data_IF_621419501857
#
_entry.id   IF_621419501857
#
_cell.length_a   1.000
_cell.length_b   1.000
_cell.length_c   1.000
_cell.angle_alpha   90.00
_cell.angle_beta   90.00
_cell.angle_gamma   90.00
#
_symmetry.space_group_name_H-M   'P 1'
#
loop_
_entity.id
_entity.type
_entity.pdbx_description
1 polymer ?
#
# COMPACT_ATOMS: atom_id res chain seq x y z
N UNK A 1 -32.07 59.18 23.02
CA UNK A 1 -32.46 58.37 24.42
C UNK A 1 -31.78 57.43 24.82
N UNK A 2 -31.04 58.29 25.84
CA UNK A 2 -30.23 56.86 26.75
C UNK A 2 -31.17 56.25 27.67
N UNK A 3 -30.58 55.46 28.33
CA UNK A 3 -30.77 54.74 29.53
C UNK A 3 -29.51 53.76 29.93
N UNK A 4 -29.80 54.29 31.52
CA UNK A 4 -27.65 53.93 31.95
C UNK A 4 -28.24 52.87 33.00
N UNK A 5 -27.01 52.12 33.23
CA UNK A 5 -26.98 51.76 34.71
C UNK A 5 -27.39 50.71 35.03
N UNK A 6 -26.87 49.01 35.64
CA UNK A 6 -25.71 49.46 36.30
C UNK A 6 -25.73 47.87 36.46
N UNK A 7 -24.37 47.22 37.37
CA UNK A 7 -23.76 46.04 36.92
C UNK A 7 -23.89 44.85 37.66
N UNK A 8 -23.33 43.80 37.23
CA UNK A 8 -23.33 42.44 37.88
C UNK A 8 -21.90 41.88 38.21
N UNK A 9 -21.76 42.26 39.42
CA UNK A 9 -20.77 41.53 39.97
C UNK A 9 -20.90 40.07 39.97
N UNK A 10 -19.67 39.66 39.20
CA UNK A 10 -19.06 37.94 39.26
C UNK A 10 -17.81 38.12 39.81
N UNK A 11 -17.39 37.78 41.03
CA UNK A 11 -16.18 37.34 41.99
C UNK A 11 -15.73 36.06 40.78
N UNK A 12 -14.34 36.63 41.05
CA UNK A 12 -13.75 35.54 39.96
C UNK A 12 -13.73 34.00 40.34
N UNK A 13 -13.09 33.29 38.88
CA UNK A 13 -12.35 32.02 39.64
C UNK A 13 -11.33 31.83 38.61
N UNK A 14 -9.90 31.99 39.44
CA UNK A 14 -8.65 31.58 38.70
C UNK A 14 -8.56 30.43 38.50
N UNK A 15 -8.79 30.18 36.77
CA UNK A 15 -8.59 28.87 36.62
C UNK A 15 -7.00 28.85 36.05
N UNK A 16 -6.19 27.67 37.42
CA UNK A 16 -4.53 27.43 37.39
C UNK A 16 -4.44 26.72 35.77
N UNK A 17 -3.78 27.24 35.45
CA UNK A 17 -3.40 26.69 33.87
C UNK A 17 -1.87 25.96 34.61
N UNK A 18 -2.14 24.71 34.90
CA UNK A 18 -0.83 23.85 35.05
C UNK A 18 -0.04 24.41 34.09
N UNK A 19 1.57 24.67 33.95
CA UNK A 19 2.67 24.76 32.66
C UNK A 19 2.62 23.10 32.78
N UNK A 20 2.56 22.62 31.85
CA UNK A 20 3.54 21.44 31.55
C UNK A 20 5.14 21.40 31.88
N UNK A 21 5.59 21.59 32.97
CA UNK A 21 7.16 21.23 33.40
C UNK A 21 8.19 20.45 31.98
N UNK A 22 8.66 20.59 31.34
CA UNK A 22 9.53 20.16 30.59
C UNK A 22 10.80 19.90 31.63
N UNK A 23 10.89 19.20 32.45
CA UNK A 23 12.20 18.54 33.12
C UNK A 23 13.35 18.04 32.49
N UNK A 24 13.55 18.48 31.41
CA UNK A 24 15.17 17.85 31.02
C UNK A 24 16.64 18.03 32.25
N UNK A 25 16.35 16.45 32.86
CA UNK A 25 17.40 16.77 33.90
C UNK A 25 19.01 15.83 33.38
N UNK A 26 19.56 17.31 33.24
CA UNK A 26 21.19 16.65 32.71
C UNK A 26 22.09 16.13 34.24
N UNK A 27 21.89 15.14 34.48
CA UNK A 27 22.63 14.87 35.50
C UNK A 27 23.98 14.89 35.46
N UNK A 28 25.52 15.38 36.01
CA UNK A 28 26.73 15.57 36.04
C UNK A 28 27.20 14.11 36.39
N UNK A 29 28.32 14.09 35.27
CA UNK A 29 29.27 12.85 35.34
C UNK A 29 29.88 13.15 36.66
N UNK A 30 29.46 12.59 37.72
CA UNK A 30 30.62 12.09 38.37
C UNK A 30 31.61 10.84 38.43
N UNK A 31 32.94 11.20 38.63
CA UNK A 31 33.96 9.80 37.95
C UNK A 31 34.72 9.67 39.47
N UNK A 32 34.01 8.39 39.94
CA UNK A 32 34.73 7.68 40.91
C UNK A 32 35.28 6.27 40.61
N UNK A 33 35.79 5.92 40.16
CA UNK A 33 36.94 4.65 40.29
C UNK A 33 36.56 3.83 41.63
N UNK A 34 36.27 2.26 40.67
CA UNK A 34 36.49 1.25 41.22
C UNK A 34 36.59 0.34 40.34
N UNK A 35 37.45 -0.36 40.26
CA UNK A 35 37.59 -1.74 39.19
C UNK A 35 37.39 -2.80 39.31
N UNK A 36 37.05 -3.95 38.75
CA UNK A 36 37.42 -5.26 38.70
C UNK A 36 35.96 -6.14 38.61
N UNK A 37 35.20 -6.95 37.67
CA UNK A 37 35.07 -8.08 37.68
C UNK A 37 34.58 -8.55 36.21
N UNK A 38 35.11 -8.43 35.29
CA UNK A 38 34.47 -9.34 33.62
C UNK A 38 33.93 -10.81 34.35
N UNK A 39 32.96 -10.87 34.87
CA UNK A 39 32.64 -12.42 34.95
C UNK A 39 31.66 -12.27 33.13
N UNK A 40 32.39 -13.49 32.51
CA UNK A 40 31.31 -13.61 31.03
C UNK A 40 30.33 -14.49 31.22
N UNK A 41 29.10 -14.37 31.81
CA UNK A 41 28.32 -15.37 31.64
C UNK A 41 27.55 -15.76 30.28
N UNK A 42 27.28 -16.58 29.74
CA UNK A 42 26.73 -16.81 28.18
C UNK A 42 25.00 -17.63 29.33
N UNK A 43 24.34 -16.99 29.45
CA UNK A 43 22.66 -16.75 29.67
C UNK A 43 22.22 -16.44 28.69
N UNK A 44 21.44 -17.52 28.30
CA UNK A 44 20.81 -17.97 27.06
C UNK A 44 19.43 -17.25 27.60
N UNK A 45 19.15 -16.53 26.59
CA UNK A 45 17.96 -15.38 26.54
C UNK A 45 16.75 -16.42 26.88
N UNK A 46 16.37 -16.08 28.26
CA UNK A 46 15.13 -17.11 28.77
C UNK A 46 13.87 -15.29 28.17
N UNK A 47 12.99 -15.51 27.58
CA UNK A 47 11.99 -14.62 27.08
C UNK A 47 11.12 -14.34 28.72
N UNK A 48 11.58 -12.65 28.63
CA UNK A 48 10.92 -11.76 29.68
C UNK A 48 9.72 -12.36 29.69
N UNK A 49 8.50 -12.76 30.04
CA UNK A 49 7.32 -12.84 30.36
C UNK A 49 6.67 -12.37 31.49
N UNK A 50 6.08 -10.72 31.01
CA UNK A 50 5.82 -9.81 31.83
C UNK A 50 4.92 -10.30 33.37
N UNK A 51 5.57 -10.23 33.82
CA UNK A 51 4.83 -10.75 35.63
C UNK A 51 4.31 -9.98 36.09
N UNK A 52 3.35 -9.14 35.71
CA UNK A 52 2.86 -8.04 36.05
C UNK A 52 1.25 -8.60 36.94
N UNK A 53 0.87 -9.27 37.70
CA UNK A 53 -0.10 -9.65 37.95
C UNK A 53 -1.22 -9.00 38.33
N UNK A 54 -1.12 -7.84 38.63
CA UNK A 54 -2.08 -6.41 38.73
C UNK A 54 -2.84 -5.93 37.89
N UNK A 55 -2.54 -5.91 36.66
CA UNK A 55 -2.73 -5.26 35.72
C UNK A 55 -4.11 -5.88 34.78
N UNK A 56 -4.06 -4.23 33.76
CA UNK A 56 -4.89 -5.28 32.60
C UNK A 56 -4.33 -6.14 31.53
N UNK A 57 -4.66 -7.30 30.95
CA UNK A 57 -3.87 -8.38 30.58
C UNK A 57 -3.89 -7.48 29.38
N UNK A 58 -2.16 -7.68 28.96
CA UNK A 58 -1.80 -7.50 27.63
C UNK A 58 -2.27 -7.97 26.17
N UNK A 59 -3.01 -7.39 25.29
CA UNK A 59 -3.43 -8.19 23.86
C UNK A 59 -2.80 -8.63 23.63
N UNK A 60 -3.09 -9.98 23.35
CA UNK A 60 -1.76 -10.74 21.93
C UNK A 60 -1.54 -10.10 20.88
N UNK A 61 -0.45 -10.66 20.73
CA UNK A 61 0.34 -9.61 19.99
C UNK A 61 -0.49 -9.64 18.14
N UNK A 62 -1.28 -10.71 17.87
CA UNK A 62 -2.19 -11.17 16.85
C UNK A 62 -3.24 -9.83 16.72
N UNK A 63 -3.93 -9.86 18.08
CA UNK A 63 -4.47 -8.75 18.15
C UNK A 63 -4.63 -7.06 18.34
N UNK A 64 -2.94 -7.24 17.97
CA UNK A 64 -2.48 -5.31 18.23
C UNK A 64 -1.88 -5.40 16.70
N UNK A 65 -2.82 -4.36 16.26
CA UNK A 65 -2.71 -3.43 14.99
C UNK A 65 -1.16 -2.87 15.35
N UNK A 66 0.07 -3.36 15.20
CA UNK A 66 1.05 -2.59 14.92
C UNK A 66 1.39 -1.55 14.11
N UNK A 67 1.13 -1.77 12.86
CA UNK A 67 1.62 -0.92 12.05
C UNK A 67 0.42 0.07 11.62
N UNK A 68 1.18 1.61 11.91
CA UNK A 68 0.79 2.61 11.30
C UNK A 68 0.99 3.33 9.83
N UNK A 69 -0.32 3.54 9.76
CA UNK A 69 -0.26 4.11 7.74
C UNK A 69 -0.77 5.59 8.11
N UNK A 70 -0.11 6.78 7.62
CA UNK A 70 -0.70 7.95 7.49
C UNK A 70 -1.09 8.74 5.99
N UNK A 71 -2.04 8.80 5.67
CA UNK A 71 -2.32 9.36 4.74
C UNK A 71 -2.69 11.10 4.45
N UNK A 72 -2.74 11.37 3.59
CA UNK A 72 -2.43 13.33 3.48
C UNK A 72 -3.79 12.66 1.83
N UNK A 73 -4.97 13.62 2.62
CA UNK A 73 -5.98 13.62 1.61
C UNK A 73 -6.81 14.95 1.14
N UNK A 74 -7.35 15.15 0.12
CA UNK A 74 -7.76 16.51 -0.57
C UNK A 74 -9.50 16.36 0.37
N UNK A 75 -9.32 18.27 0.04
CA UNK A 75 -10.90 18.36 1.18
C UNK A 75 -12.22 17.21 1.00
N UNK A 76 -12.71 16.96 -0.13
CA UNK A 76 -13.60 16.07 -1.05
C UNK A 76 -13.26 14.67 -0.34
N UNK A 77 -12.57 14.42 -0.58
CA UNK A 77 -12.08 12.99 -0.19
C UNK A 77 -12.72 12.80 1.53
N UNK A 78 -12.03 13.40 2.28
CA UNK A 78 -12.05 13.80 3.65
C UNK A 78 -13.51 14.00 4.04
N UNK A 79 -14.15 15.22 3.56
CA UNK A 79 -15.20 15.20 4.04
C UNK A 79 -16.32 14.05 3.28
N UNK A 80 -16.23 13.08 2.63
CA UNK A 80 -16.48 11.73 1.81
C UNK A 80 -16.20 10.75 2.93
N UNK A 81 -15.46 10.80 3.42
CA UNK A 81 -15.57 9.74 4.32
C UNK A 81 -15.36 10.01 5.56
N UNK A 82 -15.74 11.34 6.08
CA UNK A 82 -16.85 11.57 7.31
C UNK A 82 -18.15 11.50 7.45
N UNK A 83 -18.20 11.28 6.40
CA UNK A 83 -19.51 10.98 5.77
C UNK A 83 -20.08 9.96 5.76
N UNK A 84 -19.22 8.87 5.08
CA UNK A 84 -19.66 7.18 5.00
C UNK A 84 -19.20 7.15 6.55
N UNK A 85 -18.33 7.09 6.89
CA UNK A 85 -17.93 6.54 8.75
C UNK A 85 -18.81 6.87 9.60
N UNK A 86 -19.51 8.40 9.15
CA UNK A 86 -21.00 8.67 9.93
C UNK A 86 -22.42 7.63 9.76
N UNK A 87 -22.70 7.16 8.53
CA UNK A 87 -23.69 6.41 7.60
C UNK A 87 -23.47 4.97 8.33
N UNK A 88 -22.19 4.35 8.72
CA UNK A 88 -21.43 2.89 9.13
C UNK A 88 -21.38 3.08 10.79
N UNK A 89 -21.75 3.98 11.15
CA UNK A 89 -21.48 4.18 12.59
C UNK A 89 -20.33 3.77 13.29
N UNK A 90 -18.83 3.17 12.41
CA UNK A 90 -17.76 2.66 13.06
C UNK A 90 -16.75 3.58 13.15
N UNK A 91 -15.55 3.73 13.43
CA UNK A 91 -14.55 4.28 13.46
C UNK A 91 -13.81 4.71 12.64
N UNK A 92 -13.15 5.93 11.56
CA UNK A 92 -12.80 6.03 10.60
C UNK A 92 -11.32 5.05 10.29
N UNK A 93 -10.65 5.18 11.24
CA UNK A 93 -9.83 4.17 11.17
C UNK A 93 -10.35 2.66 11.21
N UNK A 94 -11.29 2.33 11.47
CA UNK A 94 -11.71 0.79 11.29
C UNK A 94 -12.36 0.96 9.64
N UNK A 95 -13.06 1.77 9.11
CA UNK A 95 -13.74 1.69 7.94
C UNK A 95 -12.34 2.02 7.24
N UNK A 96 -11.43 2.52 7.18
CA UNK A 96 -10.29 2.68 6.28
C UNK A 96 -9.79 0.67 6.42
N UNK A 97 -9.52 0.35 7.28
CA UNK A 97 -8.81 -1.11 7.45
C UNK A 97 -10.20 -1.81 6.99
N UNK A 98 -11.64 -1.61 7.10
CA UNK A 98 -12.35 -3.14 6.02
C UNK A 98 -12.28 -2.63 4.26
N UNK A 99 -12.15 -1.38 3.87
CA UNK A 99 -12.11 -1.21 2.60
C UNK A 99 -10.46 -1.52 2.29
N UNK A 100 -9.86 -1.37 2.80
CA UNK A 100 -8.48 -1.87 2.60
C UNK A 100 -8.54 -3.61 2.45
N UNK A 101 -9.32 -4.21 3.48
CA UNK A 101 -9.91 -5.84 3.16
C UNK A 101 -10.69 -6.25 2.39
N UNK A 102 -11.29 -5.32 1.74
CA UNK A 102 -12.52 -5.80 1.19
C UNK A 102 -11.93 -5.27 -0.36
N UNK A 103 -11.03 -4.17 -0.35
CA UNK A 103 -10.08 -4.02 -1.84
C UNK A 103 -9.84 -5.14 -2.90
N UNK A 104 -10.38 -5.16 -3.71
CA UNK A 104 -9.65 -6.05 -4.85
C UNK A 104 -8.89 -5.25 -5.91
N UNK A 105 -7.89 -5.24 -6.24
CA UNK A 105 -6.72 -5.15 -7.29
C UNK A 105 -7.07 -5.83 -8.15
N UNK A 106 -7.84 -5.31 -9.24
CA UNK A 106 -7.66 -5.85 -10.14
C UNK A 106 -6.80 -4.99 -11.47
N UNK A 107 -5.78 -6.15 -11.78
CA UNK A 107 -4.97 -6.26 -12.97
C UNK A 107 -5.47 -5.59 -13.95
N UNK A 108 -5.23 -4.62 -14.77
CA UNK A 108 -6.25 -4.05 -15.85
C UNK A 108 -6.34 -5.04 -16.93
N UNK A 109 -4.93 -5.49 -17.30
CA UNK A 109 -4.88 -6.68 -18.33
C UNK A 109 -3.56 -7.48 -17.56
N UNK A 110 -3.77 -8.66 -18.04
CA UNK A 110 -2.44 -9.57 -17.38
C UNK A 110 -1.56 -9.33 -18.56
N UNK A 111 -0.20 -9.67 -18.26
CA UNK A 111 1.05 -9.73 -19.26
C UNK A 111 1.18 -10.55 -20.32
N UNK A 112 0.18 -11.73 -19.97
CA UNK A 112 -0.70 -13.17 -20.95
C UNK A 112 -1.18 -12.53 -22.04
N UNK A 113 -2.86 -11.45 -21.49
CA UNK A 113 -3.27 -11.28 -22.61
C UNK A 113 -2.79 -9.96 -23.15
N UNK A 114 -1.98 -9.15 -22.71
CA UNK A 114 -1.30 -8.25 -23.67
C UNK A 114 -0.82 -9.00 -24.84
N UNK A 115 0.35 -10.31 -24.35
CA UNK A 115 1.04 -10.83 -25.35
C UNK A 115 -0.17 -11.07 -26.76
N UNK A 116 -0.95 -11.74 -26.43
CA UNK A 116 -2.33 -12.06 -27.22
C UNK A 116 -2.93 -11.18 -27.80
N UNK A 117 -3.20 -10.05 -27.27
CA UNK A 117 -3.38 -9.08 -28.11
C UNK A 117 -1.76 -8.28 -29.31
N UNK A 118 -0.91 -8.94 -28.82
CA UNK A 118 -0.10 -7.94 -29.92
C UNK A 118 -0.09 -9.22 -30.87
N UNK A 119 -0.06 -10.35 -30.19
CA UNK A 119 0.05 -11.20 -31.73
C UNK A 119 -1.17 -10.90 -32.76
N UNK A 120 -2.24 -10.85 -31.98
CA UNK A 120 -3.96 -10.95 -32.62
C UNK A 120 -3.61 -9.17 -33.66
N UNK A 121 -2.40 -8.61 -33.25
CA UNK A 121 -2.30 -7.55 -33.57
C UNK A 121 -1.32 -7.51 -34.88
N UNK A 122 -0.88 -8.37 -34.93
CA UNK A 122 0.27 -8.51 -35.81
C UNK A 122 -0.43 -9.84 -36.92
N UNK A 123 -1.10 -10.41 -36.13
CA UNK A 123 -1.99 -11.01 -37.44
C UNK A 123 -2.55 -10.20 -37.97
N UNK A 124 -3.76 -9.71 -38.09
CA UNK A 124 -4.36 -8.24 -38.45
C UNK A 124 -3.61 -7.63 -39.29
N UNK A 125 -2.61 -7.45 -39.03
CA UNK A 125 -1.41 -6.46 -40.02
C UNK A 125 -1.31 -7.52 -41.20
N UNK A 126 -0.86 -8.89 -40.86
CA UNK A 126 -0.09 -9.31 -41.86
C UNK A 126 -1.35 -9.86 -43.19
N UNK A 127 -2.50 -10.12 -42.30
CA UNK A 127 -3.83 -10.10 -43.47
C UNK A 127 -4.15 -9.21 -44.02
N UNK A 128 -3.96 -7.98 -43.37
CA UNK A 128 -4.06 -6.03 -44.36
C UNK A 128 -3.08 -6.54 -45.90
N UNK A 129 -1.70 -7.00 -45.17
CA UNK A 129 -0.83 -6.40 -46.09
C UNK A 129 -0.64 -8.09 -47.25
N UNK A 130 -1.73 -8.89 -46.95
CA UNK A 130 -1.92 -10.04 -48.15
C UNK A 130 -3.05 -9.38 -49.26
N UNK A 131 -3.95 -8.75 -48.57
CA UNK A 131 -5.17 -7.89 -49.11
C UNK A 131 -4.81 -7.01 -49.91
N UNK A 132 -3.91 -5.82 -49.54
CA UNK A 132 -3.28 -4.80 -50.04
C UNK A 132 -2.31 -5.56 -51.38
N UNK A 133 -1.12 -6.21 -51.21
CA UNK A 133 -0.78 -7.12 -52.00
C UNK A 133 -1.77 -7.52 -53.04
N UNK A 134 -2.70 -8.79 -52.82
CA UNK A 134 -3.50 -9.17 -53.63
C UNK A 134 -3.86 -7.97 -54.86
N UNK A 135 -4.41 -6.70 -54.15
CA UNK A 135 -5.19 -6.08 -55.09
C UNK A 135 -4.18 -5.10 -55.83
N UNK A 136 -3.04 -5.03 -55.28
CA UNK A 136 -1.73 -4.55 -56.38
C UNK A 136 -1.67 -5.74 -57.28
N UNK A 137 -1.09 -6.69 -56.76
CA UNK A 137 -0.04 -8.20 -58.16
C UNK A 137 -1.05 -8.69 -58.48
N UNK A 138 -2.38 -9.16 -58.00
CA UNK A 138 -3.49 -10.41 -58.18
C UNK A 138 -3.06 -11.14 -57.75
N UNK A 139 -4.39 -12.18 -57.38
CA UNK A 139 -4.28 -13.17 -56.41
C UNK A 139 -3.48 -14.33 -56.55
N UNK A 140 -3.32 -14.25 -58.24
CA UNK A 140 -2.06 -15.65 -58.52
C UNK A 140 -0.61 -15.94 -58.19
N UNK A 141 -0.13 -14.28 -58.28
CA UNK A 141 0.95 -14.41 -57.84
C UNK A 141 1.20 -14.29 -56.25
N UNK A 142 0.30 -13.82 -55.45
CA UNK A 142 0.55 -13.73 -54.06
C UNK A 142 -0.16 -14.74 -53.39
N UNK A 143 -0.79 -15.93 -54.17
CA UNK A 143 -0.96 -17.18 -53.55
C UNK A 143 0.32 -17.92 -53.96
N UNK A 144 1.04 -18.14 -55.15
CA UNK A 144 2.45 -18.33 -55.21
C UNK A 144 3.61 -18.25 -54.37
N UNK A 145 3.68 -16.68 -53.82
CA UNK A 145 4.50 -16.22 -52.73
C UNK A 145 4.35 -16.60 -51.17
N UNK A 146 2.83 -16.84 -50.85
CA UNK A 146 2.10 -17.45 -50.12
C UNK A 146 2.55 -18.80 -49.76
N UNK A 147 2.28 -19.67 -50.50
CA UNK A 147 2.97 -21.22 -50.68
C UNK A 147 4.33 -21.35 -50.45
N UNK A 148 5.22 -20.67 -51.20
CA UNK A 148 6.74 -20.53 -50.88
C UNK A 148 6.94 -20.40 -49.37
N UNK A 149 6.18 -19.30 -48.81
CA UNK A 149 6.44 -19.00 -47.51
C UNK A 149 6.41 -19.95 -46.50
N UNK A 150 4.80 -20.46 -47.19
CA UNK A 150 4.63 -21.76 -45.93
C UNK A 150 5.37 -22.97 -46.14
N UNK A 151 6.01 -23.38 -47.13
CA UNK A 151 6.92 -24.13 -47.10
C UNK A 151 8.10 -23.93 -46.24
N UNK A 152 8.58 -22.59 -46.17
CA UNK A 152 9.56 -22.56 -45.54
C UNK A 152 9.71 -22.43 -44.38
N UNK A 153 8.05 -22.00 -43.74
CA UNK A 153 8.11 -22.12 -42.30
C UNK A 153 7.95 -23.32 -41.44
N UNK A 154 7.29 -24.34 -42.98
CA UNK A 154 6.90 -25.90 -42.24
C UNK A 154 8.60 -26.17 -41.56
N UNK A 155 9.58 -26.13 -42.55
CA UNK A 155 10.96 -26.47 -42.74
C UNK A 155 11.26 -26.03 -41.98
N UNK A 156 11.53 -24.36 -41.43
CA UNK A 156 12.27 -24.04 -39.51
C UNK A 156 11.04 -24.82 -38.52
N UNK A 157 9.46 -24.89 -38.92
CA UNK A 157 9.10 -25.94 -37.44
C UNK A 157 9.82 -27.23 -37.35
N UNK A 158 9.57 -27.84 -38.46
CA UNK A 158 10.18 -29.33 -38.40
C UNK A 158 12.16 -29.23 -38.04
N UNK A 159 12.19 -28.44 -38.06
CA UNK A 159 13.70 -28.10 -37.33
C UNK A 159 13.87 -27.99 -36.47
N UNK A 160 13.10 -26.95 -35.30
CA UNK A 160 12.95 -26.79 -34.45
C UNK A 160 12.01 -27.92 -33.03
N UNK A 161 11.25 -29.12 -34.23
CA UNK A 161 10.48 -29.91 -33.44
C UNK A 161 12.03 -30.89 -33.17
N UNK A 162 12.30 -31.55 -34.50
CA UNK A 162 13.71 -32.49 -34.28
C UNK A 162 14.97 -31.99 -33.22
N UNK A 163 15.24 -30.50 -32.96
CA UNK A 163 16.35 -30.28 -32.12
C UNK A 163 15.75 -30.56 -30.35
N UNK A 164 14.33 -30.17 -30.24
CA UNK A 164 13.95 -30.61 -28.83
C UNK A 164 13.73 -31.82 -28.79
#
# INVERSE_FOLDING_TARGET
MGMDSSPLIIRGASLCFGLTKTQTCSSRIDSSRWSIHKSKTNTAMKTIENRNTNGRPPKRPVEKKKYKVTLKMATEEFYSLKAKVRLAGITRSEYVCRCIAASIVRQRLSSELMSHLRQLSGMANNVNQIAHKANAMGYARVYQDNLAMTERLDNIIKRIEDDC
#
